data_IF_132942377310
#
_entry.id   IF_132942377310
#
_cell.length_a   1.000
_cell.length_b   1.000
_cell.length_c   1.000
_cell.angle_alpha   90.00
_cell.angle_beta   90.00
_cell.angle_gamma   90.00
#
_symmetry.space_group_name_H-M   'P 1'
#
loop_
_entity.id
_entity.type
_entity.pdbx_description
1 polymer ?
#
# COMPACT_ATOMS: atom_id res chain seq x y z
N UNK A 1 -12.62 -10.46 -11.34
CA UNK A 1 -10.98 -10.35 -10.09
C UNK A 1 -9.93 -9.81 -10.53
N UNK A 2 -9.55 -10.09 -11.96
CA UNK A 2 -8.13 -10.10 -12.75
C UNK A 2 -8.01 -8.55 -12.90
N UNK A 3 -9.19 -7.42 -13.12
CA UNK A 3 -8.87 -6.16 -13.27
C UNK A 3 -8.62 -5.61 -11.88
N UNK A 4 -8.92 -6.00 -10.58
CA UNK A 4 -8.65 -5.65 -9.30
C UNK A 4 -7.55 -6.22 -9.19
N UNK A 5 -7.00 -7.17 -9.42
CA UNK A 5 -5.73 -7.89 -8.86
C UNK A 5 -4.48 -7.14 -9.76
N UNK A 6 -4.90 -6.67 -11.08
CA UNK A 6 -3.78 -5.74 -12.12
C UNK A 6 -3.85 -4.25 -11.25
N UNK A 7 -4.29 -3.21 -10.92
CA UNK A 7 -4.67 -2.20 -10.28
C UNK A 7 -4.52 -2.75 -9.11
N UNK A 8 -4.17 -3.16 -8.55
CA UNK A 8 -3.58 -3.42 -6.96
C UNK A 8 -2.18 -3.42 -7.26
N UNK A 9 -1.69 -4.69 -7.90
CA UNK A 9 -0.05 -4.92 -8.34
C UNK A 9 0.51 -3.73 -9.00
N UNK A 10 0.14 -2.89 -9.54
CA UNK A 10 0.47 -1.41 -10.38
C UNK A 10 0.57 -0.85 -9.20
N UNK A 11 -0.46 -0.36 -7.97
CA UNK A 11 -0.33 0.64 -6.92
C UNK A 11 0.71 -0.05 -6.12
N UNK A 12 0.95 -1.08 -5.97
CA UNK A 12 1.92 -1.50 -5.24
C UNK A 12 3.35 -1.72 -5.62
N UNK A 13 3.53 -2.14 -6.88
CA UNK A 13 4.98 -1.67 -7.17
C UNK A 13 5.42 -0.32 -7.59
N UNK A 14 4.24 0.68 -7.64
CA UNK A 14 4.92 1.99 -7.64
C UNK A 14 5.13 2.46 -6.39
N UNK A 15 4.42 1.67 -5.27
CA UNK A 15 4.26 2.96 -4.05
C UNK A 15 5.26 1.91 -2.86
N UNK A 16 5.56 0.77 -3.20
CA UNK A 16 5.66 -0.37 -1.92
C UNK A 16 7.65 0.65 -1.50
N UNK A 17 8.22 0.49 -1.94
CA UNK A 17 9.43 0.58 -1.81
C UNK A 17 9.50 2.57 -1.23
N UNK A 18 8.39 3.25 -1.57
CA UNK A 18 8.31 4.66 -0.51
C UNK A 18 7.44 4.41 0.96
N UNK A 19 6.33 3.67 0.60
CA UNK A 19 5.63 3.26 1.61
C UNK A 19 6.80 2.43 3.03
N UNK A 20 7.50 1.37 2.34
CA UNK A 20 8.61 1.03 3.16
C UNK A 20 9.75 1.85 3.59
N UNK A 21 10.62 2.71 3.07
CA UNK A 21 10.91 3.36 3.65
C UNK A 21 10.54 4.63 4.41
N UNK A 22 9.25 4.81 4.69
CA UNK A 22 8.77 5.45 5.60
C UNK A 22 8.35 5.05 6.78
N UNK A 23 8.33 3.98 6.47
CA UNK A 23 7.75 2.58 7.73
C UNK A 23 8.99 2.87 8.82
N UNK A 24 10.28 2.65 7.72
CA UNK A 24 11.17 2.23 8.05
C UNK A 24 12.05 3.54 9.07
N UNK A 25 11.90 4.48 8.11
CA UNK A 25 11.66 5.63 9.11
C UNK A 25 11.16 6.32 10.26
N UNK A 26 10.23 5.86 10.48
CA UNK A 26 9.40 5.45 11.97
C UNK A 26 9.66 4.55 12.71
N UNK A 27 9.95 3.42 12.27
CA UNK A 27 10.35 2.27 13.11
C UNK A 27 12.06 2.13 13.89
N UNK A 28 12.75 2.17 12.77
CA UNK A 28 14.10 2.16 12.64
C UNK A 28 14.38 0.39 12.93
N UNK A 29 13.15 0.11 12.53
CA UNK A 29 13.17 -2.10 12.56
C UNK A 29 12.63 -2.45 10.83
N UNK A 30 13.96 -2.78 10.30
CA UNK A 30 13.24 -3.71 9.00
C UNK A 30 11.65 -4.39 9.07
N UNK A 31 11.94 -5.51 9.99
CA UNK A 31 10.50 -6.20 10.69
C UNK A 31 9.44 -5.74 10.64
N UNK A 32 9.59 -4.67 11.83
CA UNK A 32 8.20 -3.54 11.77
C UNK A 32 7.59 -3.35 10.64
N UNK A 33 8.93 -2.34 9.78
CA UNK A 33 8.56 -1.68 8.54
C UNK A 33 7.53 -2.61 7.74
N UNK A 34 8.21 -3.55 7.75
CA UNK A 34 7.69 -5.28 6.61
C UNK A 34 6.02 -5.21 6.61
N UNK A 35 5.88 -5.26 8.31
CA UNK A 35 4.96 -5.70 8.95
C UNK A 35 3.58 -3.97 8.75
N UNK A 36 3.96 -3.40 8.64
CA UNK A 36 3.51 -2.36 8.51
C UNK A 36 3.07 -2.19 7.44
N UNK A 37 4.55 -2.12 6.25
CA UNK A 37 3.95 -2.18 4.82
C UNK A 37 2.62 -3.06 4.40
N UNK A 38 2.94 -4.79 5.14
CA UNK A 38 1.92 -5.18 4.37
C UNK A 38 0.66 -4.89 5.07
N UNK A 39 0.22 -4.57 6.11
CA UNK A 39 -0.83 -4.36 6.70
C UNK A 39 -1.47 -3.22 6.04
N UNK A 40 -0.65 -1.95 5.58
CA UNK A 40 -1.33 -0.74 4.95
C UNK A 40 -1.72 -1.28 3.86
N UNK A 41 -1.12 -2.52 2.94
CA UNK A 41 -1.52 -2.71 1.18
C UNK A 41 -2.66 -3.47 1.50
N UNK A 42 -2.79 -4.35 2.22
CA UNK A 42 -3.86 -4.78 2.91
C UNK A 42 -5.06 -4.41 3.05
N UNK A 43 -5.16 -3.18 3.95
CA UNK A 43 -6.07 -1.82 3.97
C UNK A 43 -6.45 -1.49 2.47
N UNK A 44 -5.61 -1.64 1.60
CA UNK A 44 -5.77 -0.89 0.26
C UNK A 44 -6.67 -1.69 -0.37
N UNK A 45 -6.39 -3.34 -0.37
CA UNK A 45 -6.88 -4.31 -1.17
C UNK A 45 -8.44 -4.31 -0.90
N UNK A 46 -8.67 -4.21 0.52
CA UNK A 46 -10.21 -4.47 1.17
C UNK A 46 -10.95 -2.89 0.82
N UNK A 47 -10.47 -2.11 0.46
CA UNK A 47 -11.05 -1.06 0.45
C UNK A 47 -10.47 -0.41 -1.02
N UNK A 48 -10.21 -0.70 -2.32
CA UNK A 48 -10.03 -0.45 -3.48
C UNK A 48 -11.38 0.14 -4.02
N UNK A 49 -11.67 -0.72 -3.84
CA UNK A 49 -13.53 -0.78 -4.76
C UNK A 49 -14.44 0.58 -4.30
N UNK A 50 -14.13 0.94 -2.69
CA UNK A 50 -14.42 1.90 -2.19
C UNK A 50 -14.13 3.24 -2.47
N UNK A 51 -13.13 3.05 -3.36
CA UNK A 51 -11.82 4.60 -3.21
C UNK A 51 -12.90 5.59 -4.38
N UNK A 52 -13.35 6.55 -4.00
CA UNK A 52 -14.10 7.31 -4.69
C UNK A 52 -13.35 8.67 -5.48
N UNK A 53 -12.10 8.33 -5.81
CA UNK A 53 -11.32 9.00 -6.37
C UNK A 53 -11.61 10.65 -6.06
N UNK A 54 -11.70 11.14 -4.84
CA UNK A 54 -12.13 12.51 -4.15
C UNK A 54 -11.30 12.89 -3.63
N UNK A 55 -9.81 12.52 -3.61
CA UNK A 55 -8.14 13.14 -3.43
C UNK A 55 -7.87 13.82 -4.25
N UNK A 56 -8.23 13.82 -5.55
CA UNK A 56 -7.40 13.94 -6.65
C UNK A 56 -8.06 15.39 -6.53
N UNK A 57 -7.10 16.62 -5.88
CA UNK A 57 -7.28 18.26 -6.02
C UNK A 57 -6.57 18.79 -7.31
#
# INVERSE_FOLDING_TARGET
MEQKDKLFKQIFDSNSKKIFHLCYGYTGDTDAANDLLQETFLKVWQNLDKFRNKSLI
#
